data_IF_119661967680
#
_entry.id   IF_119661967680
#
_cell.length_a   1.000
_cell.length_b   1.000
_cell.length_c   1.000
_cell.angle_alpha   90.00
_cell.angle_beta   90.00
_cell.angle_gamma   90.00
#
_symmetry.space_group_name_H-M   'P 1'
#
loop_
_entity.id
_entity.type
_entity.pdbx_description
1 polymer ?
#
# COMPACT_ATOMS: atom_id res chain seq x y z
N UNK A 1 7.41 4.78 10.34
CA UNK A 1 6.91 3.61 11.00
C UNK A 1 6.75 2.13 10.36
N UNK A 2 7.26 1.34 11.00
CA UNK A 2 7.96 -0.46 10.28
C UNK A 2 6.74 -0.70 9.73
N UNK A 3 7.08 -2.15 9.03
CA UNK A 3 6.42 -2.44 8.19
C UNK A 3 5.18 -4.12 9.22
N UNK A 4 3.95 -3.80 9.17
CA UNK A 4 3.06 -4.30 10.24
C UNK A 4 2.64 -5.83 9.19
N UNK A 5 3.50 -6.48 10.32
CA UNK A 5 3.55 -8.19 9.22
C UNK A 5 1.94 -8.85 9.78
N UNK A 6 1.47 -8.21 10.52
CA UNK A 6 0.19 -8.39 10.91
C UNK A 6 -0.80 -8.14 10.09
N UNK A 7 -0.76 -7.42 9.41
CA UNK A 7 -1.93 -6.16 9.13
C UNK A 7 -3.33 -6.58 9.28
N UNK A 8 -3.93 -7.87 8.57
CA UNK A 8 -5.39 -8.08 8.78
C UNK A 8 -5.83 -7.79 10.50
N UNK A 9 -4.91 -7.88 11.24
CA UNK A 9 -5.47 -7.96 12.72
C UNK A 9 -6.08 -6.11 13.11
N UNK A 10 -5.12 -5.36 11.96
CA UNK A 10 -5.11 -4.14 12.13
C UNK A 10 -6.03 -2.97 11.42
N UNK A 11 -6.91 -3.91 10.14
CA UNK A 11 -7.39 -3.75 9.10
C UNK A 11 -8.64 -2.57 9.76
N UNK A 12 -8.99 -1.78 8.80
CA UNK A 12 -10.08 -0.90 9.98
C UNK A 12 -11.88 -1.55 9.28
N UNK A 13 -11.52 -2.08 7.63
CA UNK A 13 -12.85 -2.93 7.55
C UNK A 13 -12.66 -4.31 8.14
N UNK A 14 -12.36 -5.03 9.16
CA UNK A 14 -11.70 -6.00 10.08
C UNK A 14 -13.50 -6.18 10.97
N UNK A 15 -13.71 -5.29 11.08
CA UNK A 15 -15.52 -5.03 11.58
C UNK A 15 -16.47 -4.66 11.22
N UNK A 16 -16.67 -4.63 9.85
CA UNK A 16 -17.73 -4.86 8.69
C UNK A 16 -17.71 -5.82 8.24
N UNK A 17 -19.21 -6.00 7.46
CA UNK A 17 -19.17 -7.12 6.86
C UNK A 17 -18.78 -7.62 5.81
N UNK A 18 -18.30 -8.88 5.89
CA UNK A 18 -17.02 -9.19 4.32
C UNK A 18 -17.57 -8.64 2.94
N UNK A 19 -18.89 -9.35 2.97
CA UNK A 19 -19.83 -8.84 1.23
C UNK A 19 -19.49 -7.76 0.66
N UNK A 20 -19.47 -6.62 2.09
CA UNK A 20 -19.46 -5.18 1.54
C UNK A 20 -17.92 -4.87 0.50
N UNK A 21 -16.56 -5.56 0.84
CA UNK A 21 -15.59 -5.50 0.35
C UNK A 21 -15.56 -6.92 -1.19
N UNK A 22 -16.39 -7.05 -1.39
CA UNK A 22 -16.62 -7.81 -3.06
C UNK A 22 -17.49 -7.58 -3.35
N UNK A 23 -18.50 -6.74 -3.31
CA UNK A 23 -19.10 -5.47 -4.58
C UNK A 23 -18.63 -5.51 -5.63
N UNK A 24 -19.65 -5.34 -6.77
CA UNK A 24 -18.95 -4.78 -8.32
C UNK A 24 -19.64 -2.89 -8.59
N UNK A 25 -18.83 -2.87 -9.54
CA UNK A 25 -19.38 -1.39 -9.82
C UNK A 25 -19.48 -0.27 -8.99
N UNK A 26 -20.18 0.57 -8.80
CA UNK A 26 -20.49 1.82 -8.34
C UNK A 26 -20.47 1.50 -7.00
N UNK A 27 -20.82 0.44 -6.10
CA UNK A 27 -20.85 -0.02 -4.80
C UNK A 27 -19.18 0.01 -4.17
N UNK A 28 -18.35 -0.15 -5.23
CA UNK A 28 -17.01 -0.21 -4.53
C UNK A 28 -16.00 0.76 -4.44
N UNK A 29 -16.87 1.96 -4.74
CA UNK A 29 -16.94 3.21 -3.58
C UNK A 29 -16.92 3.26 -2.66
N UNK A 30 -17.83 2.68 -1.89
CA UNK A 30 -18.05 2.68 -0.73
C UNK A 30 -17.14 1.75 0.17
N UNK A 31 -16.77 0.77 -0.32
CA UNK A 31 -15.57 -0.33 0.20
C UNK A 31 -14.26 0.36 0.01
N UNK A 32 -13.96 1.35 -0.81
CA UNK A 32 -12.54 2.64 -1.23
C UNK A 32 -12.41 3.22 0.07
N UNK A 33 -14.13 3.74 0.66
CA UNK A 33 -14.16 4.82 1.02
C UNK A 33 -13.36 4.51 2.67
N UNK A 34 -13.72 2.77 3.02
CA UNK A 34 -13.27 2.59 4.43
C UNK A 34 -11.47 2.36 4.26
N UNK A 35 -11.03 2.16 3.47
CA UNK A 35 -9.57 2.16 2.96
C UNK A 35 -8.66 3.52 3.19
N UNK A 36 -9.59 5.15 2.89
CA UNK A 36 -8.71 6.08 2.90
C UNK A 36 -7.85 6.47 4.52
N UNK A 37 -8.50 6.16 5.42
CA UNK A 37 -7.80 5.86 6.89
C UNK A 37 -7.60 4.81 7.49
N UNK A 38 -7.33 3.51 6.67
CA UNK A 38 -6.63 2.36 7.21
C UNK A 38 -5.37 2.35 7.46
N UNK A 39 -4.98 2.17 8.66
CA UNK A 39 -3.34 2.66 8.87
C UNK A 39 -2.38 1.00 8.10
N UNK A 40 -3.35 -0.15 7.81
CA UNK A 40 -2.05 -0.74 7.30
C UNK A 40 -2.83 -0.53 5.62
N UNK A 41 -3.00 0.16 5.11
CA UNK A 41 -3.80 0.01 3.12
C UNK A 41 -2.99 0.06 2.33
N UNK A 42 -1.12 0.39 3.02
CA UNK A 42 -0.16 -0.09 2.34
C UNK A 42 0.09 -1.55 2.36
N UNK A 43 0.45 -2.67 3.53
CA UNK A 43 0.21 -3.83 3.55
C UNK A 43 -0.52 -4.44 2.74
N UNK A 44 -1.90 -3.81 2.98
CA UNK A 44 -2.90 -4.59 2.42
C UNK A 44 -3.01 -5.49 0.92
N UNK A 45 -2.84 -3.66 0.41
CA UNK A 45 -2.34 -3.68 -1.42
C UNK A 45 -1.36 -4.29 -1.35
N UNK A 46 -0.08 -4.49 -0.91
CA UNK A 46 0.72 -5.40 -1.58
C UNK A 46 0.56 -6.77 -1.26
N UNK A 47 0.09 -7.33 -0.34
CA UNK A 47 -0.29 -8.54 -0.39
C UNK A 47 -1.29 -8.87 -1.54
N UNK A 48 -2.20 -8.20 -1.78
CA UNK A 48 -3.52 -8.27 -2.65
C UNK A 48 -2.63 -8.48 -4.00
N UNK A 49 -1.80 -7.43 -4.29
CA UNK A 49 -0.58 -7.52 -5.93
C UNK A 49 0.66 -8.43 -5.75
N UNK A 50 1.04 -8.79 -4.89
CA UNK A 50 2.09 -9.72 -4.54
C UNK A 50 0.90 -11.70 -4.68
N UNK A 51 0.07 -11.55 -3.98
CA UNK A 51 -1.08 -12.69 -4.42
C UNK A 51 -1.53 -12.58 -5.60
N UNK A 52 -1.78 -11.55 -6.22
CA UNK A 52 -2.57 -11.48 -7.65
C UNK A 52 -3.86 -11.72 -7.46
N UNK A 53 -4.28 -11.41 -5.71
CA UNK A 53 -6.01 -11.26 -5.42
C UNK A 53 -7.01 -11.22 -6.64
N UNK A 54 -7.96 -11.88 -7.31
CA UNK A 54 -8.55 -11.98 -7.91
C UNK A 54 -9.70 -10.94 -7.90
N UNK A 55 -10.47 -10.61 -6.81
CA UNK A 55 -11.81 -10.54 -6.30
C UNK A 55 -11.28 -9.18 -5.18
N UNK A 56 -12.58 -7.98 -5.08
CA UNK A 56 -13.16 -7.42 -4.26
C UNK A 56 -12.19 -6.23 -4.32
N UNK A 57 -12.04 -5.21 -2.95
CA UNK A 57 -11.43 -3.73 -2.75
C UNK A 57 -10.60 -4.67 -1.53
N UNK A 58 -9.39 -4.12 -2.48
CA UNK A 58 -7.67 -4.11 -1.13
C UNK A 58 -6.70 -2.75 -1.22
N UNK A 59 -6.48 -2.90 -0.02
CA UNK A 59 -6.03 -1.26 -0.18
C UNK A 59 -6.69 -0.07 -0.81
N UNK A 60 -8.12 -0.37 -0.97
CA UNK A 60 -8.81 0.91 -1.74
C UNK A 60 -8.62 0.82 -2.96
N UNK A 61 -7.85 -0.59 -3.46
CA UNK A 61 -8.29 -0.82 -5.05
C UNK A 61 -9.22 -1.48 -5.50
N UNK A 62 -9.93 -1.55 -6.73
CA UNK A 62 -10.36 -2.43 -7.14
C UNK A 62 -9.36 -3.35 -7.83
N UNK A 63 -10.31 -4.49 -8.20
CA UNK A 63 -9.74 -5.72 -9.11
C UNK A 63 -9.33 -5.42 -10.70
N UNK A 64 -10.18 -3.86 -11.31
CA UNK A 64 -9.83 -3.51 -12.48
C UNK A 64 -8.07 -2.63 -12.40
N UNK A 65 -8.22 -1.81 -10.69
CA UNK A 65 -7.66 -0.69 -10.65
C UNK A 65 -6.06 -1.58 -10.58
N UNK A 66 -6.26 -3.25 -9.62
CA UNK A 66 -4.90 -3.59 -9.36
C UNK A 66 -4.61 -4.39 -10.81
N UNK A 67 -5.19 -4.94 -11.73
CA UNK A 67 -4.88 -5.67 -12.90
C UNK A 67 -4.31 -4.56 -14.11
N UNK A 68 -4.90 -3.56 -13.81
CA UNK A 68 -4.50 -2.06 -14.72
C UNK A 68 -2.68 -2.34 -13.99
N UNK A 69 -2.72 -2.08 -13.17
CA UNK A 69 -1.09 -1.65 -12.30
C UNK A 69 0.01 -2.99 -12.60
N UNK A 70 -0.45 -4.24 -12.14
CA UNK A 70 0.23 -5.49 -12.74
C UNK A 70 0.56 -5.06 -14.05
N UNK A 71 -0.26 -4.91 -15.15
CA UNK A 71 0.17 -4.72 -16.62
C UNK A 71 0.97 -3.65 -16.55
N UNK A 72 0.85 -2.19 -15.83
CA UNK A 72 2.10 -1.34 -15.90
C UNK A 72 2.95 -1.76 -15.49
N UNK A 73 3.57 -2.44 -14.58
CA UNK A 73 4.90 -2.75 -13.76
C UNK A 73 5.06 -4.49 -13.76
N UNK A 74 5.35 -5.07 -14.85
CA UNK A 74 5.44 -6.44 -15.25
C UNK A 74 6.81 -6.85 -14.70
N UNK A 75 7.55 -6.50 -14.58
CA UNK A 75 9.02 -6.43 -13.59
C UNK A 75 8.96 -6.49 -12.25
N UNK A 76 8.12 -6.21 -11.68
CA UNK A 76 7.88 -6.16 -9.77
C UNK A 76 7.51 -7.40 -9.68
N UNK A 77 8.58 -8.02 -8.95
CA UNK A 77 8.63 -9.25 -8.19
C UNK A 77 8.09 -9.54 -6.67
N UNK A 78 8.27 -8.05 -5.92
CA UNK A 78 7.88 -7.98 -4.31
C UNK A 78 7.18 -6.53 -4.68
N UNK A 79 5.87 -6.52 -4.33
CA UNK A 79 4.80 -5.56 -4.20
C UNK A 79 5.85 -5.17 -2.56
N UNK A 80 5.78 -5.45 -1.69
CA UNK A 80 6.02 -5.60 -0.37
C UNK A 80 7.03 -4.55 -0.72
N UNK A 81 8.22 -4.92 -0.88
CA UNK A 81 9.35 -4.16 -1.26
C UNK A 81 9.43 -3.07 -1.90
N UNK A 82 8.63 -3.03 -2.99
CA UNK A 82 8.03 -1.70 -3.44
C UNK A 82 7.82 -0.36 -2.85
N UNK A 83 6.52 -0.91 -2.02
CA UNK A 83 5.73 -0.10 -1.36
C UNK A 83 6.10 0.45 -0.27
N UNK A 84 7.19 -0.53 0.22
CA UNK A 84 7.88 -0.12 1.98
C UNK A 84 8.81 0.56 1.36
N UNK A 85 9.81 0.43 0.56
CA UNK A 85 10.63 1.77 0.52
C UNK A 85 9.93 2.97 -0.41
N UNK A 86 9.32 3.19 -0.86
CA UNK A 86 8.17 4.11 -1.54
C UNK A 86 7.34 5.04 -0.29
N UNK A 87 6.64 3.65 0.61
CA UNK A 87 6.39 4.71 2.00
C UNK A 87 7.55 4.91 2.80
N UNK A 88 8.45 4.90 2.92
CA UNK A 88 9.85 5.29 3.48
C UNK A 88 10.26 6.29 2.96
N UNK A 89 10.73 6.63 1.87
CA UNK A 89 10.92 7.28 0.97
C UNK A 89 10.09 9.17 1.09
N UNK A 90 8.94 8.73 1.45
CA UNK A 90 7.74 9.53 1.39
C UNK A 90 7.62 10.07 2.62
N UNK A 91 7.72 9.07 4.04
CA UNK A 91 7.81 9.57 5.01
C UNK A 91 8.87 10.48 6.07
N UNK A 92 10.12 10.15 4.87
CA UNK A 92 11.73 11.24 4.91
C UNK A 92 11.68 12.71 4.26
N UNK A 93 10.39 12.12 3.21
CA UNK A 93 10.35 13.57 2.58
C UNK A 93 9.70 14.35 3.29
N UNK A 94 8.67 13.93 4.31
CA UNK A 94 8.07 14.58 4.97
C UNK A 94 8.09 14.98 6.24
N UNK A 95 9.49 14.19 7.08
CA UNK A 95 10.00 14.82 8.18
C UNK A 95 9.52 14.00 9.50
N UNK A 96 8.81 12.54 8.97
CA UNK A 96 8.35 11.68 10.10
C UNK A 96 9.31 10.87 10.85
N UNK A 97 10.55 10.41 9.77
CA UNK A 97 11.14 9.29 9.77
C UNK A 97 12.72 10.29 9.73
N UNK A 98 13.95 9.97 10.88
CA UNK A 98 14.91 10.60 10.86
C UNK A 98 15.45 9.67 9.29
N UNK A 99 16.51 10.56 8.51
CA UNK A 99 17.54 10.50 7.67
C UNK A 99 18.17 9.23 8.09
N UNK A 100 18.40 8.24 7.05
CA UNK A 100 19.74 7.32 7.32
C UNK A 100 20.89 7.74 7.49
N UNK A 101 22.15 7.73 7.52
CA UNK A 101 23.51 8.00 7.76
C UNK A 101 24.26 7.34 6.33
N UNK A 102 23.42 6.86 5.10
CA UNK A 102 23.67 6.50 4.24
C UNK A 102 23.23 7.91 3.56
N UNK A 103 21.63 8.31 3.53
CA UNK A 103 21.18 9.47 2.70
C UNK A 103 22.10 10.96 3.42
N UNK A 104 22.67 10.56 4.65
CA UNK A 104 23.17 11.82 5.10
C UNK A 104 24.78 12.68 3.81
N UNK A 105 25.20 11.49 3.62
CA UNK A 105 26.52 11.38 3.18
C UNK A 105 26.36 11.93 1.85
N UNK A 106 25.47 11.14 0.81
CA UNK A 106 24.85 11.44 -0.54
C UNK A 106 24.40 13.44 -0.64
N UNK A 107 23.85 13.83 0.55
CA UNK A 107 23.60 15.36 0.97
C UNK A 107 24.99 15.65 1.12
N UNK A 108 25.75 15.41 1.48
CA UNK A 108 27.09 16.16 1.80
C UNK A 108 27.90 16.12 0.22
N UNK A 109 27.38 15.17 -0.17
CA UNK A 109 28.26 14.94 -1.77
C UNK A 109 27.64 15.98 -2.88
N UNK A 110 26.16 16.52 -2.52
CA UNK A 110 25.82 17.14 -3.86
C UNK A 110 25.76 18.50 -3.25
N UNK A 111 26.18 19.00 -1.93
CA UNK A 111 26.40 20.50 -2.15
C UNK A 111 27.94 20.95 -2.02
N UNK A 112 29.13 20.35 -2.53
CA UNK A 112 29.74 20.32 -2.70
C UNK A 112 30.66 20.42 -4.31
#
# INVERSE_FOLDING_TARGET
>A
MGWVTDWSAQAACRTTDPDELFVQGAAQNRAKAVCTGCPVRTECLADALDNRVEFGVWGGMTERERRALLRRRPTVTSWRRLLETARTEYERGVGIVPLDDDQVYENYAAVG
#
